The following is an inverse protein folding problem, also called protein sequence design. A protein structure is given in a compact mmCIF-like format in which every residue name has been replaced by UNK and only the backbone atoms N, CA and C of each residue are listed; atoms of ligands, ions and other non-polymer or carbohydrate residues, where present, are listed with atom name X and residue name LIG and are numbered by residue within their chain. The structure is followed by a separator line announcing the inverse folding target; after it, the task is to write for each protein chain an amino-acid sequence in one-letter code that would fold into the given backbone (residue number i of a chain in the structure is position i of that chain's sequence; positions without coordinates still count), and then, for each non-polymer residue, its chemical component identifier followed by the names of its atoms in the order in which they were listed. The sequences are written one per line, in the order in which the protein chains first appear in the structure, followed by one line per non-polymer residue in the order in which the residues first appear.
data_IF_360889562734
#
_entry.id   IF_360889562734
#
_cell.length_a   1.000
_cell.length_b   1.000
_cell.length_c   1.000
_cell.angle_alpha   90.00
_cell.angle_beta   90.00
_cell.angle_gamma   90.00
#
_symmetry.space_group_name_H-M   'P 1'
#
loop_
_entity.id
_entity.type
_entity.pdbx_description
1 polymer ?
#
# COMPACT_ATOMS: atom_id res chain seq x y z
N UNK A 1 1.17 -16.04 15.95
CA UNK A 1 -0.02 -16.89 15.76
C UNK A 1 0.34 -17.82 14.72
N UNK A 2 0.19 -18.86 14.41
CA UNK A 2 0.89 -19.84 13.50
C UNK A 2 0.03 -19.10 11.61
N UNK A 3 0.48 -19.81 10.45
CA UNK A 3 0.08 -19.36 9.33
C UNK A 3 -0.82 -19.83 8.90
N UNK A 4 -1.64 -20.75 9.02
CA UNK A 4 -2.71 -21.66 8.89
C UNK A 4 -4.05 -20.56 9.21
N UNK A 5 -3.53 -20.66 10.63
CA UNK A 5 -5.07 -19.42 11.60
C UNK A 5 -4.45 -18.62 11.05
N UNK A 6 -3.42 -17.28 10.95
CA UNK A 6 -3.37 -16.28 10.61
C UNK A 6 -4.15 -16.17 8.91
N UNK A 7 -4.21 -17.35 7.74
CA UNK A 7 -5.00 -16.89 6.40
C UNK A 7 -6.40 -17.42 6.72
N UNK A 8 -6.82 -18.32 7.48
CA UNK A 8 -8.36 -18.07 8.56
C UNK A 8 -8.93 -16.93 8.87
N UNK A 9 -8.61 -16.14 10.07
CA UNK A 9 -8.69 -14.81 10.55
C UNK A 9 -8.98 -14.00 9.33
N UNK A 10 -7.37 -13.65 8.09
CA UNK A 10 -7.67 -12.44 6.91
C UNK A 10 -8.77 -13.67 5.97
N UNK A 11 -8.98 -14.59 6.08
CA UNK A 11 -10.23 -15.18 4.98
C UNK A 11 -11.54 -14.49 5.72
N UNK A 12 -11.81 -14.79 7.19
CA UNK A 12 -12.81 -14.31 7.86
C UNK A 12 -13.02 -12.95 7.82
N UNK A 13 -11.84 -12.02 7.95
CA UNK A 13 -12.01 -10.65 7.75
C UNK A 13 -11.96 -10.18 6.15
N UNK A 14 -11.96 -10.76 5.52
CA UNK A 14 -11.96 -10.49 4.29
C UNK A 14 -13.74 -10.32 3.69
N UNK A 15 -13.74 -11.78 3.81
CA UNK A 15 -15.25 -11.82 4.00
C UNK A 15 -16.37 -10.87 4.42
N UNK A 16 -16.23 -10.51 6.04
CA UNK A 16 -16.63 -9.48 6.99
C UNK A 16 -16.59 -8.09 6.59
N UNK A 17 -15.69 -7.66 5.43
CA UNK A 17 -15.34 -6.64 5.11
C UNK A 17 -16.36 -6.13 3.67
N UNK A 18 -16.31 -7.25 2.64
CA UNK A 18 -16.24 -7.28 1.36
C UNK A 18 -14.67 -6.94 0.48
N UNK A 19 -13.67 -6.97 1.54
CA UNK A 19 -12.42 -7.05 0.59
C UNK A 19 -12.16 -8.28 0.66
N UNK A 20 -11.06 -8.84 -1.14
CA UNK A 20 -10.37 -9.88 -0.94
C UNK A 20 -8.99 -9.85 -0.39
N UNK A 21 -8.66 -11.02 0.12
CA UNK A 21 -7.67 -11.09 0.56
C UNK A 21 -6.66 -11.94 -0.56
N UNK A 22 -5.28 -11.30 -0.49
CA UNK A 22 -4.46 -11.57 -1.11
C UNK A 22 -3.37 -11.97 0.05
N UNK A 23 -2.88 -13.71 -0.21
CA UNK A 23 -2.47 -13.93 0.46
C UNK A 23 -0.75 -14.33 -0.04
N UNK A 24 -0.56 -13.78 -1.15
CA UNK A 24 0.66 -13.34 -2.30
C UNK A 24 1.21 -12.21 -1.51
N UNK A 25 0.17 -11.07 -1.37
CA UNK A 25 0.88 -10.02 -1.18
C UNK A 25 0.70 -9.67 0.49
N UNK A 26 -0.28 -11.00 1.11
CA UNK A 26 -0.59 -10.40 3.03
C UNK A 26 -1.00 -9.25 3.49
N UNK A 27 -2.49 -8.96 2.07
CA UNK A 27 -3.09 -7.47 1.88
C UNK A 27 -4.61 -8.06 1.36
N UNK A 28 -5.11 -7.13 2.12
CA UNK A 28 -6.45 -6.96 1.40
C UNK A 28 -6.91 -5.71 0.45
N UNK A 29 -7.71 -6.41 -0.22
CA UNK A 29 -8.12 -5.31 -1.90
C UNK A 29 -9.19 -5.23 -2.08
N UNK A 30 -9.89 -4.16 -2.24
CA UNK A 30 -11.52 -4.08 -2.69
C UNK A 30 -12.03 -2.47 -2.86
N UNK A 31 -12.80 -2.32 -3.29
CA UNK A 31 -13.90 -0.69 -3.16
C UNK A 31 -14.70 -0.93 -2.63
N UNK A 32 -14.70 0.51 -1.77
CA UNK A 32 -15.53 0.99 -1.00
C UNK A 32 -15.75 2.77 -1.27
N UNK A 33 -17.06 2.75 -1.81
CA UNK A 33 -17.85 3.64 -2.06
C UNK A 33 -16.94 4.78 -3.57
N UNK A 34 -16.89 3.89 -4.57
CA UNK A 34 -15.80 4.28 -5.65
C UNK A 34 -14.61 4.78 -5.49
N UNK A 35 -13.63 4.26 -3.94
CA UNK A 35 -12.13 4.50 -3.66
C UNK A 35 -11.60 2.78 -3.35
N UNK A 36 -10.66 2.44 -4.01
CA UNK A 36 -10.23 1.74 -3.85
C UNK A 36 -8.96 1.43 -2.87
N UNK A 37 -9.29 0.44 -1.76
CA UNK A 37 -8.01 0.49 -1.23
C UNK A 37 -7.07 -0.69 -0.72
N UNK A 38 -6.23 -0.70 -0.33
CA UNK A 38 -5.13 -1.90 0.21
C UNK A 38 -5.04 -1.92 1.43
N UNK A 39 -5.59 -2.71 2.03
CA UNK A 39 -5.57 -3.18 3.47
C UNK A 39 -4.11 -3.76 4.24
N UNK A 40 -3.13 -2.92 5.08
CA UNK A 40 -2.83 -4.63 5.40
C UNK A 40 -2.09 -4.21 6.91
N UNK A 41 -1.38 -4.96 7.24
CA UNK A 41 -0.76 -5.03 8.89
C UNK A 41 0.86 -5.05 8.26
N UNK A 42 1.37 -3.62 9.06
CA UNK A 42 2.47 -2.90 8.66
C UNK A 42 3.75 -3.83 9.84
N UNK A 43 3.19 -4.82 10.55
CA UNK A 43 4.27 -5.38 11.69
C UNK A 43 3.21 -6.86 11.86
N UNK A 44 4.21 -7.85 11.48
CA UNK A 44 3.98 -9.44 11.27
C UNK A 44 3.42 -9.33 13.18
N UNK A 45 4.20 -8.92 14.01
CA UNK A 45 3.70 -9.45 15.44
C UNK A 45 2.71 -8.83 15.93
N UNK A 46 2.08 -7.52 15.19
CA UNK A 46 0.50 -6.96 15.55
C UNK A 46 -0.31 -7.58 14.33
N UNK A 47 -0.53 -8.44 14.55
CA UNK A 47 -1.62 -9.12 12.73
C UNK A 47 -2.97 -8.27 12.66
N UNK A 48 -3.29 -7.44 13.57
CA UNK A 48 -4.48 -6.95 13.53
C UNK A 48 -4.58 -5.14 13.88
N UNK A 49 -3.30 -4.79 13.81
CA UNK A 49 -2.80 -3.20 13.66
C UNK A 49 -3.09 -3.24 11.86
N UNK A 50 -4.08 -2.67 11.45
CA UNK A 50 -4.05 -2.49 10.08
C UNK A 50 -3.94 -0.85 9.76
N UNK A 51 -3.33 -0.62 8.22
CA UNK A 51 -3.14 0.31 7.44
C UNK A 51 -4.14 0.41 6.25
N UNK A 52 -4.95 0.87 6.51
CA UNK A 52 -5.34 1.72 5.00
C UNK A 52 -5.02 2.18 4.43
N UNK A 53 -4.97 1.97 2.94
CA UNK A 53 -3.74 2.81 1.76
C UNK A 53 -5.09 3.53 0.95
N UNK A 54 -5.27 4.19 0.24
CA UNK A 54 -6.29 4.51 -0.74
C UNK A 54 -5.57 5.95 -1.58
N UNK A 55 -5.81 6.08 -3.00
CA UNK A 55 -5.02 7.21 -3.77
C UNK A 55 -6.13 8.11 -3.81
N UNK A 56 -6.19 9.05 -3.89
CA UNK A 56 -7.01 10.05 -3.75
C UNK A 56 -6.47 11.49 -4.11
N UNK A 57 -7.18 12.29 -5.05
CA UNK A 57 -6.71 13.91 -4.62
C UNK A 57 -8.01 14.76 -4.95
N UNK A 58 -8.11 16.06 -4.23
CA UNK A 58 -8.97 16.75 -4.65
C UNK A 58 -8.74 17.49 -5.85
N UNK A 59 -10.15 18.21 -6.34
CA UNK A 59 -10.23 18.84 -7.77
C UNK A 59 -9.25 20.14 -7.58
N UNK A 60 -8.72 20.68 -6.90
CA UNK A 60 -7.51 21.86 -6.68
C UNK A 60 -6.04 21.47 -6.69
N UNK A 61 -6.14 19.86 -6.36
CA UNK A 61 -4.69 19.94 -5.89
C UNK A 61 -3.91 20.06 -4.23
N UNK A 62 -5.62 20.45 -3.89
CA UNK A 62 -4.98 21.18 -2.48
C UNK A 62 -4.44 19.53 -1.50
N UNK A 63 -3.98 20.08 -0.04
CA UNK A 63 -3.71 18.86 1.04
C UNK A 63 -4.96 19.21 1.73
N UNK A 64 -5.22 18.09 2.36
CA UNK A 64 -6.30 18.27 3.59
C UNK A 64 -5.56 19.18 4.88
N UNK A 65 -6.96 20.00 4.96
CA UNK A 65 -6.69 20.98 5.87
C UNK A 65 -6.54 20.12 7.76
N UNK A 66 -5.37 21.07 8.29
CA UNK A 66 -4.80 20.20 9.79
C UNK A 66 -6.18 20.24 10.66
N UNK A 67 -7.48 21.52 10.60
CA UNK A 67 -8.72 20.89 11.58
C UNK A 67 -9.46 19.56 11.06
N UNK A 68 -9.73 19.64 9.22
CA UNK A 68 -10.61 18.30 9.16
C UNK A 68 -9.97 17.21 9.67
N UNK A 69 -8.77 16.95 9.71
CA UNK A 69 -7.76 15.65 9.75
C UNK A 69 -7.93 15.39 11.19
N UNK A 70 -7.68 16.42 12.07
CA UNK A 70 -7.89 16.63 13.56
C UNK A 70 -9.23 15.69 13.84
N UNK A 71 -10.24 16.52 12.98
CA UNK A 71 -11.56 15.79 13.49
C UNK A 71 -12.12 15.20 12.85
N UNK A 72 -11.30 14.65 11.65
CA UNK A 72 -11.14 12.96 11.21
C UNK A 72 -11.10 12.02 12.38
N UNK A 73 -9.45 12.30 13.07
CA UNK A 73 -9.16 11.59 14.14
C UNK A 73 -9.23 11.61 14.96
N UNK A 74 -10.53 12.44 15.85
CA UNK A 74 -11.43 12.41 16.78
C UNK A 74 -12.25 11.92 16.45
N UNK A 75 -12.96 11.23 15.45
CA UNK A 75 -14.56 10.84 15.26
C UNK A 75 -14.30 9.40 15.14
N UNK A 76 -13.06 8.82 15.30
CA UNK A 76 -13.16 7.44 16.06
C UNK A 76 -11.95 7.19 16.87
N UNK A 77 -12.64 6.65 18.45
CA UNK A 77 -11.31 5.97 18.51
C UNK A 77 -10.54 5.10 18.66
N UNK A 78 -10.57 4.15 17.31
CA UNK A 78 -9.91 3.01 16.52
C UNK A 78 -9.08 3.93 15.59
N UNK A 79 -9.12 4.73 15.13
CA UNK A 79 -7.86 5.20 14.34
C UNK A 79 -6.85 6.02 15.16
N UNK A 80 -5.92 5.59 14.78
CA UNK A 80 -4.31 5.55 15.10
C UNK A 80 -3.83 7.06 14.67
N UNK A 81 -3.70 7.07 13.64
CA UNK A 81 -3.03 8.33 12.78
C UNK A 81 -3.82 8.36 11.46
N UNK A 82 -3.70 9.58 10.96
CA UNK A 82 -3.69 10.01 9.19
C UNK A 82 -2.83 10.04 8.76
N UNK A 83 -2.53 9.88 7.51
CA UNK A 83 -1.37 10.73 6.67
C UNK A 83 -1.65 10.63 5.36
N UNK A 84 -1.39 12.04 4.45
CA UNK A 84 -1.54 12.15 3.49
C UNK A 84 -0.20 12.68 3.02
N UNK A 85 0.29 12.24 1.77
CA UNK A 85 1.82 12.40 1.05
C UNK A 85 1.39 12.09 -0.53
N UNK A 86 1.30 13.80 -0.94
CA UNK A 86 1.21 13.34 -2.12
C UNK A 86 -0.57 12.91 -2.45
N UNK A 87 -0.34 12.15 -3.12
CA UNK A 87 -1.87 11.43 -3.75
C UNK A 87 -2.41 10.22 -2.87
N UNK A 88 -1.04 9.39 -2.23
CA UNK A 88 -0.86 8.53 -1.12
C UNK A 88 -1.49 8.88 0.33
N UNK A 89 -2.81 8.40 0.44
CA UNK A 89 -3.31 8.74 1.66
C UNK A 89 -3.69 7.62 3.06
N UNK A 90 -3.07 7.20 3.77
CA UNK A 90 -2.80 6.42 4.92
C UNK A 90 -3.53 6.45 6.45
N UNK A 91 -4.05 5.93 6.63
CA UNK A 91 -4.94 5.65 7.61
C UNK A 91 -4.57 4.76 8.85
N UNK A 92 -3.78 4.88 9.62
CA UNK A 92 -3.30 3.59 10.65
C UNK A 92 -4.61 3.66 11.74
N UNK A 93 -4.86 2.11 12.15
CA UNK A 93 -5.89 1.96 12.77
C UNK A 93 -5.03 1.35 14.40
N UNK A 94 -5.94 1.61 15.49
CA UNK A 94 -5.29 0.57 16.70
C UNK A 94 -5.40 -0.90 16.60
N UNK A 95 -4.37 -0.99 17.01
CA UNK A 95 -4.04 -2.91 17.22
C UNK A 95 -5.56 -3.64 18.07
N UNK A 96 -6.10 -4.29 17.06
CA UNK A 96 -7.24 -4.84 17.87
C UNK A 96 -6.73 -6.40 18.80
N UNK A 97 -8.09 -7.26 19.25
CA UNK A 97 -7.11 -8.09 20.07
C UNK A 97 -7.56 -9.54 19.27
N UNK A 98 -8.37 -9.73 18.37
CA UNK A 98 -9.18 -10.74 17.28
C UNK A 98 -9.54 -10.09 16.33
N UNK A 99 -9.63 -11.22 14.95
CA UNK A 99 -9.92 -10.84 14.10
C UNK A 99 -11.58 -10.29 13.76
N UNK A 100 -12.55 -10.37 14.42
CA UNK A 100 -13.36 -10.12 14.46
C UNK A 100 -13.86 -8.45 14.87
N UNK A 101 -13.08 -8.46 16.09
CA UNK A 101 -12.85 -6.72 16.28
C UNK A 101 -11.89 -6.06 15.24
N UNK A 102 -11.25 -6.08 14.43
CA UNK A 102 -10.45 -6.14 13.50
C UNK A 102 -11.36 -5.67 12.55
N UNK A 103 -11.99 -6.76 12.17
CA UNK A 103 -13.65 -6.67 10.51
C UNK A 103 -13.74 -5.65 11.29
N UNK A 104 -14.77 -5.48 12.21
CA UNK A 104 -15.95 -4.46 12.73
C UNK A 104 -14.80 -3.27 12.59
N UNK A 105 -13.67 -2.83 13.59
CA UNK A 105 -13.43 -1.61 13.48
C UNK A 105 -12.72 -1.02 11.99
N UNK A 106 -12.26 -2.36 11.15
CA UNK A 106 -12.04 -2.06 9.19
C UNK A 106 -13.58 -1.41 8.92
N UNK A 107 -14.53 -2.11 8.79
CA UNK A 107 -15.71 -1.62 8.20
C UNK A 107 -16.31 -0.35 8.81
N UNK A 108 -16.14 0.50 9.89
CA UNK A 108 -16.40 1.03 10.98
C UNK A 108 -15.15 2.39 9.97
N UNK A 109 -13.61 2.27 9.84
CA UNK A 109 -12.92 2.95 9.44
C UNK A 109 -12.91 3.29 7.56
N UNK A 110 -13.09 2.04 7.24
CA UNK A 110 -13.52 2.46 5.72
C UNK A 110 -14.90 2.90 5.43
N UNK A 111 -15.70 3.31 6.04
CA UNK A 111 -16.45 3.88 5.84
C UNK A 111 -16.65 5.38 6.44
N UNK A 112 -16.13 5.88 7.70
CA UNK A 112 -15.44 7.10 7.97
C UNK A 112 -14.38 7.26 6.89
N UNK A 113 -13.41 6.68 6.34
CA UNK A 113 -12.36 7.19 5.59
C UNK A 113 -13.19 7.66 4.00
N UNK A 114 -13.94 6.88 3.59
CA UNK A 114 -15.14 6.96 2.37
C UNK A 114 -15.62 8.41 2.89
N UNK A 115 -16.51 8.51 3.60
CA UNK A 115 -17.04 9.63 3.94
C UNK A 115 -16.20 10.97 3.66
N UNK A 116 -15.37 10.78 4.87
CA UNK A 116 -14.54 12.06 5.05
C UNK A 116 -13.68 12.71 3.70
N UNK A 117 -13.24 11.49 2.75
CA UNK A 117 -12.99 11.84 1.52
C UNK A 117 -13.69 12.33 0.45
N UNK A 118 -14.93 11.90 0.45
CA UNK A 118 -16.08 12.68 -0.13
C UNK A 118 -16.49 13.83 0.12
N UNK A 119 -17.04 14.57 1.78
CA UNK A 119 -16.94 15.23 2.19
C UNK A 119 -15.89 16.45 1.85
N UNK A 120 -14.72 15.93 1.61
CA UNK A 120 -13.09 16.91 1.30
C UNK A 120 -13.31 16.97 -0.29
N UNK A 121 -14.45 16.31 -1.15
CA UNK A 121 -14.33 16.79 -2.26
C UNK A 121 -12.86 15.70 -2.89
N UNK A 122 -12.90 14.71 -2.62
CA UNK A 122 -11.51 14.10 -3.29
C UNK A 122 -12.15 13.09 -4.10
N UNK A 123 -11.06 12.46 -4.96
CA UNK A 123 -11.84 11.83 -6.01
C UNK A 123 -10.59 10.41 -5.84
N UNK A 124 -10.87 9.19 -6.27
CA UNK A 124 -10.04 8.46 -6.51
C UNK A 124 -8.63 8.55 -7.72
N UNK A 125 -7.65 8.47 -7.41
CA UNK A 125 -6.72 8.26 -8.88
C UNK A 125 -5.49 7.64 -8.55
N UNK A 126 -5.06 7.37 -9.72
CA UNK A 126 -3.71 6.77 -9.76
C UNK A 126 -2.71 7.46 -9.04
N UNK A 127 -1.74 6.83 -7.97
CA UNK A 127 -0.87 7.05 -7.36
C UNK A 127 0.25 7.89 -7.93
N UNK A 128 0.53 7.50 -9.27
CA UNK A 128 1.81 7.91 -10.10
C UNK A 128 1.16 9.30 -10.70
N UNK A 129 0.46 8.93 -12.03
CA UNK A 129 0.10 10.15 -12.55
C UNK A 129 -1.47 10.87 -11.95
N UNK A 130 -1.83 10.46 -11.26
CA UNK A 130 -3.52 11.15 -10.51
C UNK A 130 -4.35 11.13 -11.23
N UNK A 131 -4.46 10.50 -12.69
CA UNK A 131 -5.89 10.26 -13.47
C UNK A 131 -6.36 8.98 -12.89
N UNK A 132 -7.25 10.30 -12.83
CA UNK A 132 -8.94 9.55 -12.16
C UNK A 132 -9.50 8.34 -13.40
N UNK A 133 -8.76 7.11 -13.14
CA UNK A 133 -9.50 5.89 -13.84
C UNK A 133 -8.64 4.60 -13.06
N UNK A 134 -9.46 3.28 -14.04
CA UNK A 134 -9.05 2.14 -12.66
C UNK A 134 -8.07 2.00 -12.62
N UNK A 135 -7.48 1.26 -10.99
CA UNK A 135 -6.47 0.96 -10.72
C UNK A 135 -6.14 -0.33 -10.21
N UNK A 136 -5.09 -0.82 -10.16
CA UNK A 136 -4.83 -2.14 -9.45
C UNK A 136 -3.49 -1.39 -8.54
N UNK A 137 -4.20 -3.08 -7.72
CA UNK A 137 -2.83 -2.53 -6.55
C UNK A 137 -1.51 -3.64 -6.76
N UNK A 138 -0.88 -3.11 -6.58
CA UNK A 138 0.92 -3.30 -6.87
C UNK A 138 2.00 -3.00 -5.18
N UNK A 139 2.48 -3.82 -5.12
CA UNK A 139 3.35 -3.69 -3.95
C UNK A 139 5.08 -3.65 -4.66
N UNK A 140 5.79 -2.72 -4.46
CA UNK A 140 6.96 -2.71 -4.64
C UNK A 140 8.18 -2.56 -3.46
N UNK A 141 9.40 -3.02 -3.10
CA UNK A 141 9.75 -2.70 -2.03
C UNK A 141 9.18 -2.95 -0.51
N UNK A 142 8.11 -3.69 -0.69
CA UNK A 142 7.67 -3.74 0.89
C UNK A 142 6.59 -2.59 1.03
N UNK A 143 5.87 -1.13 0.36
CA UNK A 143 5.24 -0.23 -0.40
C UNK A 143 4.08 -0.85 -1.07
N UNK A 144 2.97 -0.29 -0.54
CA UNK A 144 1.65 -0.55 -1.87
C UNK A 144 1.34 0.58 -2.99
N UNK A 145 0.91 0.54 -3.73
CA UNK A 145 0.60 1.62 -4.97
C UNK A 145 -0.71 1.04 -5.26
N UNK A 146 -1.83 1.97 -5.76
CA UNK A 146 -2.47 1.96 -6.75
C UNK A 146 -2.01 2.52 -8.46
N UNK A 147 -2.15 1.88 -9.03
CA UNK A 147 -1.38 2.39 -10.25
C UNK A 147 -2.53 1.70 -11.27
N UNK A 148 -2.73 2.86 -12.38
CA UNK A 148 -3.39 2.35 -13.72
C UNK A 148 -2.40 1.71 -14.28
N UNK A 149 -3.26 0.87 -15.32
CA UNK A 149 -2.19 0.02 -15.72
C UNK A 149 -0.93 0.35 -16.77
N UNK A 150 -1.08 1.71 -17.27
CA UNK A 150 0.44 2.51 -18.17
C UNK A 150 1.14 2.48 -16.87
N UNK A 151 0.91 3.25 -16.13
CA UNK A 151 1.82 3.28 -14.74
C UNK A 151 2.66 2.06 -13.86
N UNK A 152 1.96 0.68 -13.77
CA UNK A 152 1.86 -0.31 -13.65
C UNK A 152 2.88 -0.86 -14.59
N UNK A 153 2.85 -0.45 -15.58
CA UNK A 153 3.91 -1.13 -16.69
C UNK A 153 4.67 -0.45 -16.88
N UNK A 154 5.11 0.72 -16.81
CA UNK A 154 5.93 1.48 -16.74
C UNK A 154 6.70 1.21 -15.51
N UNK A 155 6.60 1.10 -14.09
CA UNK A 155 7.41 0.88 -12.90
C UNK A 155 8.02 -0.37 -13.40
N UNK A 156 6.88 -1.66 -13.97
CA UNK A 156 7.60 -3.15 -14.01
C UNK A 156 8.69 -2.73 -14.97
N UNK A 157 8.59 -1.99 -16.19
CA UNK A 157 10.01 -1.88 -17.12
C UNK A 157 10.83 -1.30 -16.78
N UNK A 158 11.29 0.15 -15.78
CA UNK A 158 11.92 0.64 -15.34
C UNK A 158 12.62 -0.34 -13.93
N UNK A 159 11.89 -1.13 -13.38
CA UNK A 159 12.55 -2.44 -12.51
C UNK A 159 13.58 -3.07 -13.25
N UNK A 160 12.86 -3.66 -14.27
CA UNK A 160 13.34 -4.64 -15.06
C UNK A 160 14.71 -3.88 -15.53
N UNK A 161 15.22 -2.93 -16.23
CA UNK A 161 16.14 -2.36 -16.68
C UNK A 161 17.33 -1.88 -15.72
N UNK A 162 16.78 -1.48 -14.65
CA UNK A 162 17.44 -1.25 -13.39
C UNK A 162 17.98 -2.79 -12.79
N UNK A 163 17.65 -3.56 -13.21
CA UNK A 163 17.55 -5.05 -12.21
C UNK A 163 19.09 -5.91 -13.39
N UNK A 164 18.95 -5.28 -14.46
CA UNK A 164 19.79 -5.62 -15.62
C UNK A 164 21.01 -4.97 -15.79
N UNK A 165 20.84 -3.36 -15.51
CA UNK A 165 22.02 -2.45 -15.26
C UNK A 165 23.02 -2.73 -14.17
N UNK A 166 22.39 -3.31 -12.98
CA UNK A 166 22.97 -3.73 -11.64
C UNK A 166 23.71 -5.25 -11.83
N UNK A 167 22.97 -6.25 -12.82
CA UNK A 167 23.64 -7.49 -13.08
C UNK A 167 25.05 -7.30 -14.09
N UNK A 168 24.72 -6.52 -15.07
CA UNK A 168 26.10 -6.02 -15.49
C UNK A 168 27.50 -5.38 -15.33
N UNK A 169 27.00 -4.32 -14.02
CA UNK A 169 27.68 -3.79 -13.37
C UNK A 169 28.74 -4.40 -12.38
N UNK A 170 27.89 -5.46 -11.97
CA UNK A 170 28.50 -7.05 -11.19
C UNK A 170 29.02 -7.86 -11.86
N UNK A 171 28.91 -8.14 -13.04
CA UNK A 171 29.75 -8.67 -14.13
C UNK A 171 31.30 -7.72 -14.75
N UNK A 172 31.45 -6.95 -14.92
CA UNK A 172 31.87 -6.06 -15.28
C UNK A 172 32.78 -5.95 -14.09
N UNK A 173 32.80 -5.88 -13.05
CA UNK A 173 33.68 -5.61 -11.83
C UNK A 173 34.16 -7.38 -11.21
N UNK A 174 33.31 -8.14 -11.84
CA UNK A 174 34.00 -9.55 -11.47
C UNK A 174 35.20 -10.26 -12.67
N UNK A 175 34.45 -9.17 -13.79
CA UNK A 175 35.33 -9.48 -14.98
C UNK A 175 36.51 -8.25 -15.14
N UNK A 176 36.55 -7.23 -14.52
CA UNK A 176 37.54 -6.89 -14.08
C UNK A 176 38.68 -7.19 -13.02
N UNK A 177 38.28 -7.89 -12.08
CA UNK A 177 38.76 -8.56 -10.90
C UNK A 177 39.57 -9.60 -11.77
N UNK A 178 39.15 -10.90 -12.49
CA UNK A 178 39.61 -11.90 -13.06
C UNK A 178 40.48 -11.61 -13.91
N UNK A 179 40.43 -10.35 -14.89
CA UNK A 179 41.39 -9.89 -15.70
C UNK A 179 42.76 -8.72 -14.93
N UNK A 180 42.46 -8.68 -13.93
CA UNK A 180 43.74 -8.07 -13.26
C UNK A 180 44.49 -9.54 -12.77
N UNK A 181 43.81 -10.33 -12.27
CA UNK A 181 44.27 -11.21 -11.71
C UNK A 181 45.31 -12.30 -12.77
N UNK A 182 44.60 -12.53 -14.03
CA UNK A 182 45.40 -13.50 -15.32
C UNK A 182 46.21 -12.51 -15.87
N UNK A 183 46.54 -11.37 -15.56
CA UNK A 183 47.38 -10.01 -16.14
C UNK A 183 48.49 -10.07 -15.54
N UNK A 184 48.79 -10.45 -13.97
CA UNK A 184 49.50 -10.22 -13.15
C UNK A 184 50.31 -11.66 -12.83
N UNK A 185 50.04 -12.12 -13.49
CA UNK A 185 50.42 -14.11 -13.42
C UNK A 185 51.53 -13.76 -14.98
N UNK A 186 50.93 -13.28 -15.93
CA UNK A 186 51.82 -13.08 -17.43
C UNK A 186 52.79 -12.10 -17.40
N UNK A 187 52.90 -11.88 -17.26
CA UNK A 187 54.05 -10.00 -16.90
C UNK A 187 54.81 -10.57 -15.81
#
# INVERSE_FOLDING_TARGET
MNQKKKIENYQQIAMGTGLRYDETNDSFHGERDGFDFIVYAPDARYPYMMVLHTAAKSADGSTFDKQAVKGFQKSSKKIASFGQKNLDIRVSLKAQSNAEKCKDTLNEALAATTTFLRTNSYSPCCDLCGQNVETGAFRMGGEYYHLCPDCEMKMRSDIAMNAQQTAQKKENIVGGIVGALLGSLLG
#
